data_IF_442228680429
#
_entry.id   IF_442228680429
#
_cell.length_a   1.000
_cell.length_b   1.000
_cell.length_c   1.000
_cell.angle_alpha   90.00
_cell.angle_beta   90.00
_cell.angle_gamma   90.00
#
_symmetry.space_group_name_H-M   'P 1'
#
loop_
_entity.id
_entity.type
_entity.pdbx_description
1 polymer ?
#
# COMPACT_ATOMS: atom_id res chain seq x y z
N UNK A 1 6.72 7.48 -29.53
CA UNK A 1 5.94 6.60 -28.45
C UNK A 1 4.72 7.65 -28.91
N UNK A 2 3.71 7.76 -29.36
CA UNK A 2 2.93 8.70 -29.38
C UNK A 2 1.83 8.58 -28.33
N UNK A 3 1.46 9.05 -27.42
CA UNK A 3 -0.12 8.92 -26.80
C UNK A 3 -1.13 9.48 -26.70
N UNK A 4 -2.20 9.01 -26.90
CA UNK A 4 -3.36 9.80 -27.07
C UNK A 4 -4.59 9.71 -25.81
N UNK A 5 -4.59 10.55 -25.45
CA UNK A 5 -5.75 10.93 -24.42
C UNK A 5 -6.93 10.21 -25.29
N UNK A 6 -7.66 9.48 -23.81
CA UNK A 6 -8.90 9.43 -23.87
C UNK A 6 -9.96 10.54 -23.16
N UNK A 7 -11.29 10.25 -23.38
CA UNK A 7 -12.24 11.33 -22.72
C UNK A 7 -12.22 11.06 -21.13
N UNK A 8 -11.60 9.62 -21.12
CA UNK A 8 -11.88 9.28 -18.97
C UNK A 8 -10.25 9.46 -18.66
N UNK A 9 -10.67 10.36 -17.50
CA UNK A 9 -9.12 10.89 -16.80
C UNK A 9 -8.43 9.65 -16.49
N UNK A 10 -6.98 9.77 -17.13
CA UNK A 10 -6.12 8.76 -16.65
C UNK A 10 -5.81 7.90 -17.05
N UNK A 11 -6.57 7.98 -18.60
CA UNK A 11 -6.68 6.81 -19.00
C UNK A 11 -6.36 7.46 -20.52
N UNK A 12 -5.48 6.35 -21.15
CA UNK A 12 -4.62 6.33 -22.80
C UNK A 12 -4.68 5.43 -23.57
N UNK A 13 -4.29 5.64 -25.20
CA UNK A 13 -4.49 4.70 -25.60
C UNK A 13 -3.34 5.12 -26.40
N UNK A 14 -2.12 4.12 -26.51
CA UNK A 14 -0.91 3.98 -26.97
C UNK A 14 -0.92 3.94 -28.67
N UNK A 15 0.21 3.40 -29.54
CA UNK A 15 0.31 4.07 -31.01
C UNK A 15 -0.36 2.59 -31.58
N UNK A 16 0.11 1.27 -30.93
CA UNK A 16 -0.71 0.23 -31.28
C UNK A 16 -2.14 -0.13 -30.80
N UNK A 17 -2.73 0.80 -30.38
CA UNK A 17 -4.27 1.13 -30.45
C UNK A 17 -4.93 0.41 -29.17
N UNK A 18 -3.67 -0.30 -28.09
CA UNK A 18 -3.93 -0.87 -27.07
C UNK A 18 -4.54 0.18 -25.97
N UNK A 19 -5.44 0.47 -25.07
CA UNK A 19 -5.38 1.06 -23.62
C UNK A 19 -4.86 0.68 -22.64
N UNK A 20 -4.54 1.70 -21.86
CA UNK A 20 -3.81 1.53 -20.33
C UNK A 20 -4.39 2.92 -19.70
N UNK A 21 -4.15 2.71 -17.99
CA UNK A 21 -4.64 3.64 -17.06
C UNK A 21 -3.05 4.34 -16.75
N UNK A 22 -3.12 5.24 -16.07
CA UNK A 22 -1.74 5.66 -15.51
C UNK A 22 -2.14 6.75 -14.63
N UNK A 23 -2.27 6.28 -13.43
CA UNK A 23 -2.88 7.10 -11.78
C UNK A 23 -1.64 7.73 -11.42
N UNK A 24 -1.76 9.08 -11.13
CA UNK A 24 -1.06 10.00 -10.04
C UNK A 24 -1.14 9.52 -8.81
N UNK A 25 0.16 8.92 -7.69
CA UNK A 25 -0.22 8.62 -6.71
C UNK A 25 0.51 9.49 -6.15
N UNK A 26 1.45 10.43 -5.99
CA UNK A 26 1.88 11.80 -4.92
C UNK A 26 3.40 12.04 -5.29
N UNK A 27 3.90 12.18 -4.40
CA UNK A 27 5.57 12.82 -4.52
C UNK A 27 6.12 12.15 -3.47
N UNK A 28 7.42 11.83 -3.91
CA UNK A 28 8.25 11.67 -2.56
C UNK A 28 8.97 12.79 -1.87
N UNK A 29 9.53 12.47 -0.77
CA UNK A 29 10.31 13.59 -0.38
C UNK A 29 11.10 14.74 -1.09
N UNK A 30 11.47 14.21 -2.34
CA UNK A 30 12.29 14.65 -3.14
C UNK A 30 11.66 15.65 -4.16
N UNK A 31 10.45 15.39 -4.07
CA UNK A 31 9.23 16.42 -4.85
C UNK A 31 9.20 15.16 -6.46
N UNK A 32 9.63 14.14 -6.35
CA UNK A 32 9.50 13.60 -8.00
C UNK A 32 7.80 12.89 -7.47
N UNK A 33 7.49 12.42 -8.93
CA UNK A 33 5.86 12.24 -8.97
C UNK A 33 6.24 10.40 -8.77
N UNK A 34 5.32 9.49 -8.34
CA UNK A 34 4.71 8.55 -8.21
C UNK A 34 3.69 8.30 -9.49
N UNK A 35 3.41 7.57 -9.94
CA UNK A 35 2.25 7.12 -11.23
C UNK A 35 2.18 5.71 -11.15
N UNK A 36 1.06 5.07 -10.87
CA UNK A 36 1.01 3.59 -11.25
C UNK A 36 0.29 3.48 -12.67
N UNK A 37 0.56 2.57 -12.96
CA UNK A 37 0.56 2.33 -14.60
C UNK A 37 -0.25 0.99 -14.97
N UNK A 38 -0.76 0.76 -15.51
CA UNK A 38 -1.87 -0.78 -15.68
C UNK A 38 -2.03 -0.56 -17.16
N UNK A 39 -1.96 -2.37 -17.49
CA UNK A 39 -2.34 -2.82 -19.42
C UNK A 39 -3.39 -3.51 -19.15
N UNK A 40 -3.69 -4.32 -17.95
CA UNK A 40 -4.47 -5.38 -17.67
C UNK A 40 -5.74 -5.19 -16.19
N UNK A 41 -6.48 -5.83 -16.48
CA UNK A 41 -7.68 -6.18 -15.29
C UNK A 41 -7.02 -7.02 -14.42
N UNK A 42 -7.92 -7.21 -13.40
CA UNK A 42 -7.47 -7.77 -12.18
C UNK A 42 -7.58 -9.62 -12.33
N UNK A 43 -8.28 -9.93 -13.60
CA UNK A 43 -8.07 -11.49 -13.87
C UNK A 43 -6.76 -11.16 -14.98
N UNK A 44 -5.98 -10.33 -15.28
CA UNK A 44 -4.91 -10.13 -16.26
C UNK A 44 -5.01 -9.90 -17.88
N UNK A 45 -6.33 -9.64 -18.04
CA UNK A 45 -7.19 -9.39 -19.60
C UNK A 45 -6.88 -8.22 -19.56
N UNK A 46 -6.22 -7.87 -21.17
CA UNK A 46 -6.20 -6.68 -21.60
C UNK A 46 -7.50 -5.67 -21.71
N UNK A 47 -7.35 -4.63 -21.64
CA UNK A 47 -8.63 -3.85 -21.56
C UNK A 47 -9.15 -3.36 -23.30
N UNK A 48 -10.66 -3.87 -23.34
CA UNK A 48 -11.06 -3.84 -24.60
C UNK A 48 -11.56 -2.64 -24.89
N UNK A 49 -11.85 -1.61 -23.58
CA UNK A 49 -12.28 -0.64 -23.81
C UNK A 49 -11.69 0.94 -22.95
N UNK A 50 -11.80 2.16 -23.52
CA UNK A 50 -11.14 2.81 -22.53
C UNK A 50 -12.01 3.28 -21.10
N UNK A 51 -13.44 2.78 -21.14
CA UNK A 51 -14.04 2.74 -20.34
C UNK A 51 -13.69 1.44 -18.84
N UNK A 52 -13.35 0.34 -19.65
CA UNK A 52 -13.01 -0.71 -18.96
C UNK A 52 -11.55 -0.50 -18.00
N UNK A 53 -10.67 0.34 -19.22
CA UNK A 53 -9.59 0.90 -18.59
C UNK A 53 -9.72 1.73 -17.17
N UNK A 54 -10.58 2.51 -17.26
CA UNK A 54 -11.14 4.04 -16.73
C UNK A 54 -11.57 3.24 -15.04
N UNK A 55 -12.67 1.88 -15.10
CA UNK A 55 -13.31 1.40 -14.08
C UNK A 55 -12.12 1.28 -13.16
N UNK A 56 -10.95 0.38 -13.59
CA UNK A 56 -10.02 -0.18 -13.50
C UNK A 56 -9.04 0.36 -12.95
N UNK A 57 -9.03 1.63 -13.21
CA UNK A 57 -7.85 3.08 -12.96
C UNK A 57 -8.71 3.40 -11.64
N UNK A 58 -10.50 3.88 -11.60
CA UNK A 58 -10.90 3.75 -10.08
C UNK A 58 -10.72 3.25 -8.96
N UNK A 59 -10.47 1.79 -9.52
CA UNK A 59 -10.18 0.65 -8.39
C UNK A 59 -8.99 0.48 -7.73
N UNK A 60 -8.46 0.91 -8.46
CA UNK A 60 -6.23 0.96 -8.55
C UNK A 60 -6.62 2.51 -7.57
N UNK A 61 -6.93 3.65 -8.05
CA UNK A 61 -6.46 4.79 -7.28
C UNK A 61 -7.88 4.91 -6.17
N UNK A 62 -8.93 3.77 -5.71
CA UNK A 62 -9.73 3.48 -4.32
C UNK A 62 -8.76 2.82 -3.63
N UNK A 63 -7.59 1.81 -4.11
CA UNK A 63 -6.97 1.29 -3.05
C UNK A 63 -5.93 2.06 -2.66
N UNK A 64 -5.16 2.80 -3.46
CA UNK A 64 -4.04 3.66 -3.44
C UNK A 64 -4.70 4.96 -2.12
N UNK A 65 -5.95 5.13 -2.41
CA UNK A 65 -6.24 6.30 -2.17
C UNK A 65 -7.22 6.03 -0.44
N UNK A 66 -7.72 4.83 -0.33
CA UNK A 66 -8.05 4.16 0.90
C UNK A 66 -6.99 3.29 1.40
N UNK A 67 -5.44 4.23 1.18
CA UNK A 67 -4.30 4.10 1.97
C UNK A 67 -4.10 5.52 2.15
N UNK A 68 -5.16 6.91 2.49
CA UNK A 68 -4.60 7.61 3.32
C UNK A 68 -5.07 7.22 5.09
N UNK A 69 -3.96 6.83 5.40
CA UNK A 69 -3.71 6.17 6.84
C UNK A 69 -4.17 7.49 8.16
N UNK A 70 -4.44 8.57 7.26
CA UNK A 70 -4.55 9.42 8.16
C UNK A 70 -2.70 9.95 8.68
N UNK A 71 -2.59 10.59 10.38
CA UNK A 71 -1.86 10.25 10.73
C UNK A 71 -1.62 8.85 12.07
N UNK A 72 -2.53 7.71 11.47
CA UNK A 72 -2.64 6.80 11.92
C UNK A 72 -1.03 6.14 12.39
N UNK A 73 -0.72 5.98 13.57
CA UNK A 73 -0.06 6.12 14.37
C UNK A 73 0.01 3.89 14.06
N UNK A 74 1.91 3.49 14.03
CA UNK A 74 1.77 1.64 14.61
C UNK A 74 1.39 1.66 15.31
N UNK A 75 0.85 1.92 16.46
CA UNK A 75 -0.18 0.79 17.40
C UNK A 75 -1.41 1.04 17.01
N UNK A 76 -2.47 1.90 16.33
CA UNK A 76 -3.48 1.57 16.10
C UNK A 76 -3.70 1.07 14.66
N UNK A 77 -2.64 0.93 14.21
CA UNK A 77 -2.92 -0.02 12.81
C UNK A 77 -2.71 -1.28 13.07
N UNK A 78 -1.74 -1.92 13.79
CA UNK A 78 -1.59 -2.66 14.72
C UNK A 78 -2.62 -3.47 15.34
N UNK A 79 -3.13 -2.83 16.00
CA UNK A 79 -4.66 -3.49 17.17
C UNK A 79 -5.54 -3.50 16.28
N UNK A 80 -6.18 -2.09 15.80
CA UNK A 80 -7.46 -2.24 15.06
C UNK A 80 -7.46 -2.73 13.63
N UNK A 81 -6.42 -2.64 13.10
CA UNK A 81 -6.27 -3.34 11.32
C UNK A 81 -6.12 -4.59 10.84
N UNK A 82 -4.88 -4.56 11.30
CA UNK A 82 -4.22 -5.69 11.34
C UNK A 82 -4.31 -7.04 12.05
N UNK A 83 -4.67 -7.00 13.58
CA UNK A 83 -4.85 -8.00 14.39
C UNK A 83 -6.51 -9.00 13.55
N UNK A 84 -6.88 -7.87 13.84
CA UNK A 84 -8.77 -8.47 14.47
C UNK A 84 -8.42 -9.47 12.00
N UNK A 85 -7.67 -8.96 10.99
CA UNK A 85 -7.78 -9.71 9.85
C UNK A 85 -6.87 -11.09 10.19
N UNK A 86 -5.72 -10.38 10.56
CA UNK A 86 -4.25 -11.66 10.96
C UNK A 86 -5.23 -13.18 12.37
N UNK A 87 -5.49 -12.61 13.46
CA UNK A 87 -6.91 -13.80 13.47
C UNK A 87 -7.84 -14.51 12.77
N UNK A 88 -8.39 -13.60 11.52
CA UNK A 88 -9.06 -14.56 10.61
C UNK A 88 -8.48 -15.13 9.87
N UNK A 89 -7.57 -14.77 9.09
CA UNK A 89 -6.55 -15.55 8.15
C UNK A 89 -5.45 -16.58 8.99
N UNK A 90 -5.34 -16.87 10.39
CA UNK A 90 -4.26 -18.03 10.53
C UNK A 90 -5.19 -18.47 11.89
N UNK A 91 -4.55 -19.95 12.17
CA UNK A 91 -4.65 -20.38 13.29
C UNK A 91 -4.31 -20.05 14.75
N UNK A 92 -5.38 -20.51 15.45
CA UNK A 92 -5.31 -19.83 16.96
C UNK A 92 -4.17 -19.78 17.24
N UNK A 93 -3.69 -21.17 17.39
CA UNK A 93 -1.97 -21.17 17.99
C UNK A 93 -1.21 -19.72 17.42
N UNK A 94 -0.94 -19.82 16.33
CA UNK A 94 -0.02 -19.23 15.80
C UNK A 94 -0.72 -17.70 16.04
N UNK A 95 -1.66 -17.25 15.81
CA UNK A 95 -2.08 -15.78 16.20
C UNK A 95 -1.50 -15.75 17.40
N UNK A 96 -1.94 -16.55 18.40
CA UNK A 96 -1.56 -16.38 20.23
C UNK A 96 0.25 -15.88 19.96
N UNK A 97 1.07 -16.89 19.18
CA UNK A 97 2.30 -17.01 19.07
C UNK A 97 2.91 -15.37 18.74
N UNK A 98 2.49 -15.32 17.65
CA UNK A 98 2.86 -14.01 16.64
C UNK A 98 2.34 -12.65 17.04
N UNK A 99 0.83 -12.77 17.31
CA UNK A 99 0.90 -11.63 18.53
C UNK A 99 1.63 -10.96 19.20
N UNK A 100 2.07 -11.26 20.02
CA UNK A 100 3.09 -11.21 20.99
C UNK A 100 4.51 -10.85 20.23
N UNK A 101 4.97 -11.11 19.57
CA UNK A 101 6.00 -10.56 18.43
C UNK A 101 5.73 -9.33 17.90
N UNK A 102 4.38 -8.93 17.65
CA UNK A 102 4.08 -7.64 17.07
C UNK A 102 3.86 -7.06 17.77
N UNK A 103 3.11 -7.21 19.48
CA UNK A 103 3.40 -6.20 20.31
C UNK A 103 4.67 -5.69 20.69
N UNK A 104 5.52 -6.36 20.64
CA UNK A 104 7.25 -5.60 20.89
C UNK A 104 7.40 -4.04 19.66
N UNK A 105 6.85 -4.43 18.45
CA UNK A 105 7.45 -3.82 17.70
C UNK A 105 6.38 -2.51 18.10
N UNK A 106 5.24 -2.94 18.52
CA UNK A 106 3.96 -1.70 18.88
C UNK A 106 5.11 -1.01 20.22
N UNK A 107 5.45 -2.12 21.29
CA UNK A 107 6.25 -1.41 22.47
C UNK A 107 7.41 -0.12 21.93
N UNK A 108 7.71 -0.22 20.65
CA UNK A 108 9.02 0.43 20.57
C UNK A 108 8.62 1.43 18.77
N UNK A 109 7.73 0.95 18.20
CA UNK A 109 7.30 1.95 17.06
C UNK A 109 6.14 2.55 17.53
N UNK A 110 5.06 2.41 18.55
CA UNK A 110 3.81 2.46 18.52
C UNK A 110 3.43 4.13 18.43
N UNK A 111 4.04 4.75 18.85
CA UNK A 111 4.07 6.30 18.19
C UNK A 111 3.91 6.74 16.92
N UNK A 112 4.94 5.98 16.10
CA UNK A 112 5.15 6.75 14.63
C UNK A 112 4.29 6.49 14.22
N UNK A 113 4.18 7.10 13.51
CA UNK A 113 3.02 7.49 12.23
C UNK A 113 3.32 6.60 11.16
N UNK A 114 2.74 6.20 10.32
CA UNK A 114 2.80 5.06 9.48
C UNK A 114 3.97 5.80 7.97
N UNK A 115 3.15 6.79 8.18
CA UNK A 115 3.80 8.01 7.02
C UNK A 115 5.31 8.57 7.23
N UNK A 116 5.66 8.14 8.54
CA UNK A 116 6.75 9.07 8.82
C UNK A 116 7.96 7.33 9.60
N UNK A 117 7.21 6.47 9.28
CA UNK A 117 7.75 5.05 9.78
C UNK A 117 9.36 4.65 8.50
N UNK A 118 10.15 4.73 9.30
CA UNK A 118 11.76 4.49 7.55
C UNK A 118 12.29 3.68 7.73
N UNK A 119 13.00 2.72 7.00
CA UNK A 119 13.84 1.98 7.21
C UNK A 119 14.84 1.98 8.51
N UNK A 120 15.21 2.95 9.11
CA UNK A 120 16.61 2.97 9.52
C UNK A 120 15.23 3.42 11.02
N UNK A 121 14.38 3.36 10.98
CA UNK A 121 13.59 3.28 12.24
C UNK A 121 13.24 1.54 12.60
N UNK A 122 13.12 1.20 11.27
CA UNK A 122 13.30 -0.62 12.04
C UNK A 122 14.45 -1.06 12.35
N UNK A 123 15.71 -0.43 11.79
CA UNK A 123 17.04 -1.16 12.09
C UNK A 123 17.41 -0.73 13.42
N UNK A 124 16.70 -0.12 14.01
CA UNK A 124 16.53 0.90 15.77
C UNK A 124 16.12 -0.49 15.98
N UNK A 125 14.66 -0.57 15.96
CA UNK A 125 14.06 -1.62 15.99
C UNK A 125 14.75 -3.00 16.43
N UNK A 126 15.34 -3.52 15.46
CA UNK A 126 16.04 -4.99 15.58
C UNK A 126 17.08 -4.53 16.46
N UNK A 127 17.74 -3.43 16.07
CA UNK A 127 19.21 -3.44 17.22
C UNK A 127 18.43 -3.67 18.78
N UNK A 128 17.49 -2.89 18.71
CA UNK A 128 16.57 -2.75 20.49
C UNK A 128 16.32 -4.29 20.97
N UNK A 129 16.02 -4.90 20.01
CA UNK A 129 15.56 -5.78 20.57
C UNK A 129 16.36 -7.35 20.76
N UNK A 130 17.86 -6.69 19.79
CA UNK A 130 19.20 -7.94 20.38
C UNK A 130 19.53 -7.27 21.51
N UNK A 131 19.57 -5.82 22.22
CA UNK A 131 20.37 -5.77 22.65
C UNK A 131 19.98 -5.68 24.56
N UNK A 132 18.79 -4.72 24.15
CA UNK A 132 17.67 -3.82 24.94
C UNK A 132 16.24 -4.62 25.51
N UNK A 133 15.74 -5.09 24.56
CA UNK A 133 14.97 -5.73 24.89
C UNK A 133 14.53 -6.76 25.78
N UNK A 134 13.89 -7.48 26.66
CA UNK A 134 14.00 -8.40 27.74
C UNK A 134 12.70 -9.44 27.68
N UNK A 135 12.51 -9.69 26.96
CA UNK A 135 11.48 -10.80 26.18
C UNK A 135 12.52 -11.97 26.06
#
# INVERSE_FOLDING_TARGET
MTVSKTKYADVYKDDKGHFFYQIFLGRDAKGKKHFKKGRKDELKHYFTSARAAHIEAQRVKQIYLNVNLGDMTYASFVKEKFFPKYKADVEASTYETHSKMFLHAVDFLGDVTLKRLTVEDCERYRTWLLTEAKY
#
